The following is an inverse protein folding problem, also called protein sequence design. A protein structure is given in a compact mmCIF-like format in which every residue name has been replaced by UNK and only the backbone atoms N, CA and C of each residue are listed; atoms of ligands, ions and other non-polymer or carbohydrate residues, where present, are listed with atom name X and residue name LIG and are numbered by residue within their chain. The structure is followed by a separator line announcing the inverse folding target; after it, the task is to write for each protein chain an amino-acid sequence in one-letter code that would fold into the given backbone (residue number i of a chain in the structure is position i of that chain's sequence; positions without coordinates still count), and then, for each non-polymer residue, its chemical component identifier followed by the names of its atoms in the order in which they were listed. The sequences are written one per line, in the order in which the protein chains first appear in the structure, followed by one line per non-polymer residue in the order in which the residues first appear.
data_IF_390114349428
#
_entry.id   IF_390114349428
#
_cell.length_a   1.000
_cell.length_b   1.000
_cell.length_c   1.000
_cell.angle_alpha   90.00
_cell.angle_beta   90.00
_cell.angle_gamma   90.00
#
_symmetry.space_group_name_H-M   'P 1'
#
loop_
_entity.id
_entity.type
_entity.pdbx_description
1 polymer ?
#
# COMPACT_ATOMS: atom_id res chain seq x y z
N UNK A 1 18.43 14.00 -9.28
CA UNK A 1 17.20 13.06 -9.78
C UNK A 1 17.57 12.15 -8.52
N UNK A 2 16.91 12.26 -7.24
CA UNK A 2 16.80 11.30 -6.21
C UNK A 2 16.77 9.76 -6.39
N UNK A 3 17.42 8.90 -6.29
CA UNK A 3 17.25 7.56 -6.99
C UNK A 3 16.39 6.70 -6.07
N UNK A 4 15.22 6.70 -6.05
CA UNK A 4 13.86 5.91 -5.49
C UNK A 4 14.28 4.42 -4.73
N UNK A 5 15.01 4.12 -3.39
CA UNK A 5 15.04 3.03 -3.04
C UNK A 5 14.00 1.76 -3.44
N UNK A 6 15.05 0.46 -4.11
CA UNK A 6 14.42 -0.41 -4.77
C UNK A 6 13.17 -0.76 -3.68
N UNK A 7 12.92 -0.90 -2.57
CA UNK A 7 12.36 -0.89 -1.33
C UNK A 7 10.94 -0.29 -1.40
N UNK A 8 11.03 0.69 -2.47
CA UNK A 8 9.60 1.29 -2.54
C UNK A 8 8.58 0.89 -3.61
N UNK A 9 7.52 0.67 -2.77
CA UNK A 9 6.23 0.23 -3.33
C UNK A 9 5.71 1.74 -4.47
N UNK A 10 4.88 1.01 -5.52
CA UNK A 10 4.39 2.10 -6.81
C UNK A 10 3.68 2.71 -5.96
N UNK A 11 2.87 4.26 -6.66
CA UNK A 11 2.46 4.83 -5.80
C UNK A 11 0.89 4.39 -5.84
N UNK A 12 0.62 4.89 -4.11
CA UNK A 12 -1.03 4.03 -3.84
C UNK A 12 -2.16 4.68 -4.75
N UNK A 13 -1.60 6.19 -5.17
CA UNK A 13 -2.89 6.87 -6.08
C UNK A 13 -3.26 6.25 -7.29
N UNK A 14 -2.59 4.43 -7.76
CA UNK A 14 -3.04 4.39 -8.90
C UNK A 14 -3.79 3.10 -8.54
N UNK A 15 -4.96 3.14 -8.54
CA UNK A 15 -5.72 2.15 -8.03
C UNK A 15 -5.72 0.39 -9.27
N UNK A 16 -5.19 0.32 -9.96
CA UNK A 16 -4.51 -0.06 -11.54
C UNK A 16 -3.32 -0.76 -10.85
N UNK A 17 -2.24 0.12 -9.87
CA UNK A 17 -1.50 -0.52 -9.04
C UNK A 17 -1.79 -1.60 -7.55
N UNK A 18 -2.54 -1.17 -7.33
CA UNK A 18 -3.25 -1.56 -6.05
C UNK A 18 -3.68 -2.74 -6.42
N UNK A 19 -4.57 -2.88 -7.88
CA UNK A 19 -5.42 -4.26 -7.57
C UNK A 19 -4.23 -5.33 -8.09
N UNK A 20 -3.45 -4.78 -8.97
CA UNK A 20 -1.64 -6.04 -8.95
C UNK A 20 -2.02 -6.17 -8.24
N UNK A 21 -1.28 -5.84 -6.98
CA UNK A 21 -0.45 -6.16 -5.82
C UNK A 21 -1.39 -7.23 -5.27
N UNK A 22 -2.69 -6.99 -4.70
CA UNK A 22 -3.79 -7.72 -3.93
C UNK A 22 -4.28 -9.15 -4.60
N UNK A 23 -3.96 -8.74 -6.44
CA UNK A 23 -3.68 -10.19 -6.91
C UNK A 23 -2.84 -11.24 -7.17
N UNK A 24 -1.43 -10.61 -6.70
CA UNK A 24 -0.71 -11.53 -6.69
C UNK A 24 -0.27 -11.25 -4.98
N UNK A 25 -1.10 -10.70 -4.40
CA UNK A 25 -1.06 -11.50 -2.85
C UNK A 25 -2.05 -12.78 -2.57
N UNK A 26 -3.29 -12.66 -3.36
CA UNK A 26 -3.79 -14.10 -3.25
C UNK A 26 -3.26 -14.99 -3.87
N UNK A 27 -2.15 -15.30 -4.53
CA UNK A 27 -1.21 -16.62 -4.98
C UNK A 27 -0.26 -16.78 -3.76
N UNK A 28 0.02 -15.82 -2.66
CA UNK A 28 1.35 -16.02 -1.93
C UNK A 28 0.13 -16.06 -0.65
N UNK A 29 1.33 -16.87 0.21
CA UNK A 29 0.91 -16.63 1.96
C UNK A 29 1.71 -15.62 2.32
N UNK A 30 0.38 -14.20 2.48
CA UNK A 30 1.19 -12.70 2.98
C UNK A 30 0.14 -12.73 4.63
N UNK A 31 0.78 -12.11 5.42
CA UNK A 31 0.40 -11.64 7.09
C UNK A 31 -0.93 -10.89 6.26
N UNK A 32 -1.67 -11.64 6.96
CA UNK A 32 -3.44 -11.38 6.90
C UNK A 32 -3.32 -9.66 7.24
N UNK A 33 -2.93 -8.57 8.15
CA UNK A 33 -2.87 -6.96 8.46
C UNK A 33 -2.41 -6.96 7.51
N UNK A 34 -1.16 -6.80 6.91
CA UNK A 34 -1.22 -6.05 5.38
C UNK A 34 -2.28 -6.47 4.05
N UNK A 35 -3.05 -7.16 4.16
CA UNK A 35 -4.15 -7.87 3.04
C UNK A 35 -5.19 -6.55 3.50
N UNK A 36 -5.39 -6.79 4.57
CA UNK A 36 -6.06 -5.66 5.19
C UNK A 36 -6.24 -4.03 4.76
N UNK A 37 -4.76 -3.85 5.32
CA UNK A 37 -4.62 -2.32 5.27
C UNK A 37 -4.03 -2.32 3.41
N UNK A 38 -4.39 -3.16 2.57
CA UNK A 38 -4.26 -2.47 1.56
C UNK A 38 -5.53 -3.07 0.77
N UNK A 39 -6.56 -3.77 1.20
CA UNK A 39 -8.19 -3.37 0.56
C UNK A 39 -8.99 -2.56 0.99
N UNK A 40 -8.14 -1.62 2.31
CA UNK A 40 -8.55 -0.33 3.12
C UNK A 40 -8.31 0.93 1.87
N UNK A 41 -6.92 1.05 1.59
CA UNK A 41 -6.57 1.77 0.54
C UNK A 41 -7.38 1.75 -0.59
N UNK A 42 -7.35 0.63 -1.25
CA UNK A 42 -8.50 0.93 -2.55
C UNK A 42 -9.89 1.18 -2.26
N UNK A 43 -10.26 1.02 -1.04
CA UNK A 43 -11.65 1.64 -0.77
C UNK A 43 -11.42 2.99 -0.74
N UNK A 44 -10.31 3.57 0.19
CA UNK A 44 -10.00 5.09 0.20
C UNK A 44 -10.13 5.71 -1.12
N UNK A 45 -9.57 4.96 -2.25
CA UNK A 45 -9.18 5.61 -3.55
C UNK A 45 -10.67 5.69 -4.31
N UNK A 46 -11.02 4.68 -4.23
CA UNK A 46 -12.46 4.37 -5.12
C UNK A 46 -13.64 5.57 -4.18
N UNK A 47 -12.99 6.19 -3.14
CA UNK A 47 -14.47 7.21 -2.58
C UNK A 47 -13.69 8.30 -2.69
N UNK A 48 -12.10 8.40 -2.66
CA UNK A 48 -11.57 9.67 -3.14
C UNK A 48 -12.17 10.27 -4.70
N UNK A 49 -12.37 9.32 -5.24
CA UNK A 49 -12.43 9.33 -6.98
C UNK A 49 -14.37 9.78 -7.27
N UNK A 50 -15.11 9.59 -6.06
CA UNK A 50 -16.26 9.63 -6.07
C UNK A 50 -16.87 11.35 -5.24
N UNK A 51 -15.58 11.61 -4.49
CA UNK A 51 -16.03 12.97 -3.46
C UNK A 51 -15.36 14.09 -4.22
N UNK A 52 -16.19 15.04 -3.96
CA UNK A 52 -15.89 16.23 -4.47
C UNK A 52 -14.88 17.06 -3.64
N UNK A 53 -14.27 16.15 -2.61
CA UNK A 53 -13.01 16.61 -1.55
C UNK A 53 -11.75 16.03 -1.69
N UNK A 54 -11.32 15.53 -3.10
CA UNK A 54 -10.01 14.99 -4.16
C UNK A 54 -9.28 15.23 -2.81
N UNK A 55 -8.32 16.35 -2.66
CA UNK A 55 -7.16 16.50 -1.46
C UNK A 55 -7.18 16.21 0.01
N UNK A 56 -8.54 16.68 0.02
CA UNK A 56 -8.25 16.02 1.60
C UNK A 56 -8.42 14.10 1.83
N UNK A 57 -8.61 13.36 0.84
CA UNK A 57 -8.80 11.98 0.70
C UNK A 57 -7.46 11.95 0.44
N UNK A 58 -6.36 12.41 -0.83
CA UNK A 58 -5.05 12.11 -1.32
C UNK A 58 -3.98 12.63 0.19
N UNK A 59 -4.27 13.49 0.65
CA UNK A 59 -3.63 13.56 2.32
C UNK A 59 -3.63 12.15 3.17
N UNK A 60 -4.81 11.45 3.55
CA UNK A 60 -5.24 10.75 3.98
C UNK A 60 -5.02 9.34 3.64
N UNK A 61 -5.10 8.64 2.01
CA UNK A 61 -4.28 7.87 1.92
C UNK A 61 -3.01 7.86 1.52
N UNK A 62 -2.28 9.40 1.32
CA UNK A 62 -0.85 9.22 1.29
C UNK A 62 0.06 8.61 2.68
N UNK A 63 -1.17 8.90 4.25
CA UNK A 63 -1.12 8.98 5.45
C UNK A 63 -1.31 7.36 5.83
N UNK A 64 -1.65 7.21 4.53
CA UNK A 64 -2.50 5.09 5.00
C UNK A 64 -1.50 4.34 4.43
N UNK A 65 -1.08 4.82 3.36
CA UNK A 65 0.27 4.14 2.47
C UNK A 65 1.42 4.21 3.22
N UNK A 66 2.28 5.46 3.86
CA UNK A 66 3.17 5.27 4.84
C UNK A 66 3.15 4.16 5.60
N UNK A 67 1.96 4.16 6.72
CA UNK A 67 1.58 2.62 7.26
C UNK A 67 1.38 1.34 6.84
N UNK A 68 1.53 1.33 5.24
CA UNK A 68 1.72 -0.37 4.94
C UNK A 68 3.02 -0.55 4.49
N UNK A 69 3.94 0.72 3.80
CA UNK A 69 5.19 0.79 4.08
C UNK A 69 5.99 0.26 5.26
N UNK A 70 5.63 0.77 6.27
CA UNK A 70 6.01 0.74 7.38
C UNK A 70 5.91 -1.01 7.69
N UNK A 71 4.54 -1.35 7.42
CA UNK A 71 4.22 -3.06 7.86
C UNK A 71 5.20 -3.51 6.73
N UNK A 72 5.05 -3.64 5.75
CA UNK A 72 6.37 -4.37 4.90
C UNK A 72 7.63 -4.38 4.94
N UNK A 73 8.01 -3.22 5.15
CA UNK A 73 9.55 -3.42 6.11
C UNK A 73 10.08 -4.10 7.23
N UNK A 74 8.63 -3.86 7.98
CA UNK A 74 8.85 -4.20 9.57
C UNK A 74 8.85 -5.75 8.96
N UNK A 75 8.02 -6.50 8.15
CA UNK A 75 8.00 -7.94 7.63
C UNK A 75 9.19 -8.37 7.39
N UNK A 76 9.66 -7.53 6.10
CA UNK A 76 10.82 -8.05 5.53
C UNK A 76 11.78 -7.60 6.43
N UNK A 77 12.40 -6.77 7.45
CA UNK A 77 13.67 -7.09 8.67
C UNK A 77 13.41 -8.13 9.70
N UNK A 78 12.23 -8.63 9.83
CA UNK A 78 11.86 -9.99 10.63
C UNK A 78 12.27 -11.17 9.71
N UNK A 79 11.88 -10.92 8.10
CA UNK A 79 12.15 -12.48 7.49
C UNK A 79 13.92 -12.39 7.39
N UNK A 80 14.43 -11.15 7.52
CA UNK A 80 15.70 -11.19 6.83
C UNK A 80 16.35 -11.45 8.80
N UNK A 81 15.95 -11.44 9.59
CA UNK A 81 16.78 -12.10 10.92
C UNK A 81 16.57 -13.76 11.46
N UNK A 82 15.96 -13.81 10.70
CA UNK A 82 15.39 -15.47 10.43
C UNK A 82 16.19 -16.06 10.02
N UNK A 83 17.17 -16.05 9.35
CA UNK A 83 18.55 -16.06 8.14
C UNK A 83 19.44 -16.44 8.47
#
# INVERSE_FOLDING_TARGET
MTERPADFLPSPLDLGVLKIILATMEQGAIDADLRYMLVELQIMIEEAERSSRGEIWEKKIRERWRAVEENVRAGRANAADMR
#
